data_IF_398956081355
#
_entry.id   IF_398956081355
#
_cell.length_a   1.000
_cell.length_b   1.000
_cell.length_c   1.000
_cell.angle_alpha   90.00
_cell.angle_beta   90.00
_cell.angle_gamma   90.00
#
_symmetry.space_group_name_H-M   'P 1'
#
loop_
_entity.id
_entity.type
_entity.pdbx_description
1 polymer ?
#
# COMPACT_ATOMS: atom_id res chain seq x y z
N UNK A 1 -9.89 2.19 5.49
CA UNK A 1 -10.91 1.13 5.90
C UNK A 1 -12.31 1.96 6.32
N UNK A 2 -11.61 2.51 7.56
CA UNK A 2 -13.57 3.76 8.22
C UNK A 2 -13.93 4.94 6.95
N UNK A 3 -13.17 4.90 5.58
CA UNK A 3 -13.71 5.49 5.28
C UNK A 3 -14.99 5.12 3.98
N UNK A 4 -14.63 4.03 4.08
CA UNK A 4 -15.81 2.87 2.97
C UNK A 4 -17.16 2.69 3.87
N UNK A 5 -17.14 2.94 5.23
CA UNK A 5 -18.42 2.96 5.68
C UNK A 5 -19.00 4.02 5.12
N UNK A 6 -18.60 5.04 4.40
CA UNK A 6 -19.36 6.66 4.14
C UNK A 6 -19.24 6.68 2.30
N UNK A 7 -18.04 6.12 1.91
CA UNK A 7 -17.37 6.15 0.66
C UNK A 7 -18.57 5.23 -0.24
N UNK A 8 -18.74 4.73 -0.15
CA UNK A 8 -19.67 3.00 -0.59
C UNK A 8 -21.32 3.59 -0.77
N UNK A 9 -22.37 3.90 -0.01
CA UNK A 9 -23.42 4.92 0.17
C UNK A 9 -23.51 6.08 -1.03
N UNK A 10 -21.90 6.84 -0.70
CA UNK A 10 -22.15 8.10 -1.26
C UNK A 10 -21.77 7.82 -2.88
N UNK A 11 -21.43 6.82 -3.21
CA UNK A 11 -20.43 6.66 -4.52
C UNK A 11 -21.83 5.47 -5.25
N UNK A 12 -22.27 4.68 -4.35
CA UNK A 12 -23.35 3.85 -4.89
C UNK A 12 -22.68 2.43 -5.78
N UNK A 13 -21.30 2.49 -5.14
CA UNK A 13 -20.50 1.38 -5.80
C UNK A 13 -19.72 0.52 -4.64
N UNK A 14 -19.01 -0.28 -4.99
CA UNK A 14 -18.75 -1.19 -4.26
C UNK A 14 -16.95 -0.69 -4.14
N UNK A 15 -16.36 -0.49 -3.40
CA UNK A 15 -14.78 -0.17 -2.91
C UNK A 15 -13.85 -0.91 -3.06
N UNK A 16 -12.85 -0.92 -3.85
CA UNK A 16 -11.77 -1.51 -4.00
C UNK A 16 -11.10 -0.75 -2.73
N UNK A 17 -9.94 -1.24 -2.49
CA UNK A 17 -8.97 -0.84 -1.46
C UNK A 17 -7.43 -1.99 -1.28
N UNK A 18 -6.46 -1.18 -2.21
CA UNK A 18 -5.15 -1.54 -2.10
C UNK A 18 -4.39 -0.64 -0.75
N UNK A 19 -3.83 -1.58 0.18
CA UNK A 19 -3.32 -0.95 1.51
C UNK A 19 -2.02 -1.55 1.04
N UNK A 20 -0.72 -0.64 1.53
CA UNK A 20 0.43 -1.03 1.94
C UNK A 20 0.96 -0.82 3.29
N UNK A 21 1.11 -1.78 3.85
CA UNK A 21 1.67 -1.93 5.84
C UNK A 21 0.60 -0.97 6.61
N UNK A 22 -0.63 -1.15 6.20
CA UNK A 22 -1.33 -0.74 7.24
C UNK A 22 -1.98 -1.50 8.23
N UNK A 23 -2.09 -1.07 9.27
CA UNK A 23 -3.14 -2.24 10.53
C UNK A 23 -4.24 -1.75 10.35
N UNK A 24 -4.67 -2.97 10.24
CA UNK A 24 -5.95 -3.16 9.75
C UNK A 24 -7.03 -3.96 11.11
N UNK A 25 -8.51 -3.16 11.40
CA UNK A 25 -8.44 -3.35 12.37
C UNK A 25 -10.08 -4.11 12.50
N UNK A 26 -11.20 -4.30 12.64
CA UNK A 26 -12.63 -4.95 12.59
C UNK A 26 -13.21 -4.24 12.33
N UNK A 27 -13.26 -3.15 11.21
CA UNK A 27 -13.82 -2.27 10.66
C UNK A 27 -15.30 -2.66 10.28
N UNK A 28 -16.36 -1.91 10.73
CA UNK A 28 -17.78 -2.71 9.97
C UNK A 28 -17.87 -1.87 8.33
N UNK A 29 -17.04 -0.77 7.81
CA UNK A 29 -17.15 -0.45 6.60
C UNK A 29 -16.50 -1.54 5.92
N UNK A 30 -16.08 -2.91 6.30
CA UNK A 30 -15.86 -4.23 5.20
C UNK A 30 -16.89 -4.64 4.30
N UNK A 31 -18.46 -3.81 4.33
CA UNK A 31 -19.86 -4.30 4.18
C UNK A 31 -19.73 -3.61 2.35
N UNK A 32 -18.85 -2.51 2.96
CA UNK A 32 -19.25 -1.98 1.38
C UNK A 32 -17.74 -1.90 0.54
N UNK A 33 -16.99 -2.69 0.86
CA UNK A 33 -15.64 -2.90 0.65
C UNK A 33 -16.00 -4.18 -0.68
N UNK A 34 -15.45 -4.75 -1.69
CA UNK A 34 -15.08 -5.83 -2.64
C UNK A 34 -14.68 -5.99 -2.50
N UNK A 35 -13.26 -5.77 -2.10
CA UNK A 35 -11.97 -6.35 -1.91
C UNK A 35 -10.95 -5.26 -1.02
N UNK A 36 -10.07 -6.73 -0.26
CA UNK A 36 -9.15 -5.55 0.13
C UNK A 36 -7.63 -6.16 -0.17
N UNK A 37 -6.78 -5.68 -1.07
CA UNK A 37 -5.70 -6.17 -1.65
C UNK A 37 -5.01 -5.38 -0.39
N UNK A 38 -4.00 -6.09 0.68
CA UNK A 38 -3.41 -5.31 1.55
C UNK A 38 -1.58 -6.39 1.82
N UNK A 39 -1.04 -5.29 0.90
CA UNK A 39 0.51 -6.04 1.57
C UNK A 39 1.19 -5.75 2.89
N UNK A 40 1.63 -6.75 2.73
CA UNK A 40 2.70 -6.71 4.04
C UNK A 40 4.07 -6.84 3.88
N UNK A 41 5.42 -6.47 5.09
CA UNK A 41 6.09 -7.02 4.42
C UNK A 41 6.81 -7.86 5.46
N UNK A 42 8.05 -8.57 5.50
CA UNK A 42 7.62 -9.69 6.77
C UNK A 42 8.93 -9.25 7.81
N UNK A 43 9.25 -7.84 7.60
CA UNK A 43 10.22 -6.91 8.26
C UNK A 43 9.28 -5.61 9.38
N UNK A 44 8.18 -5.57 8.72
CA UNK A 44 6.72 -4.96 9.61
C UNK A 44 6.36 -5.68 11.05
N UNK A 45 6.92 -5.43 11.58
CA UNK A 45 6.25 -5.71 13.30
C UNK A 45 4.93 -4.80 12.88
N UNK A 46 4.87 -3.66 12.61
CA UNK A 46 3.57 -2.38 12.88
C UNK A 46 2.33 -3.56 12.14
N UNK A 47 2.43 -3.86 10.96
CA UNK A 47 1.45 -4.49 10.38
C UNK A 47 0.79 -5.64 11.20
N UNK A 48 1.46 -6.34 12.25
CA UNK A 48 1.41 -7.31 12.32
C UNK A 48 0.72 -7.53 14.33
N UNK A 49 0.81 -6.08 14.65
CA UNK A 49 -0.04 -6.02 15.77
C UNK A 49 -1.30 -5.75 15.17
N UNK A 50 -1.99 -5.44 14.49
CA UNK A 50 -2.97 -5.58 13.89
C UNK A 50 -4.07 -7.02 14.84
N UNK A 51 -3.50 -8.13 14.36
CA UNK A 51 -3.82 -9.53 14.80
C UNK A 51 -3.82 -9.19 16.40
N UNK A 52 -3.41 -8.87 17.23
CA UNK A 52 -3.01 -8.83 18.85
C UNK A 52 -4.02 -7.91 19.09
N UNK A 53 -3.80 -6.51 18.65
CA UNK A 53 -4.70 -5.42 19.24
C UNK A 53 -6.16 -5.07 19.00
N UNK A 54 -6.61 -5.90 17.91
CA UNK A 54 -8.32 -5.89 17.06
C UNK A 54 -8.81 -7.45 17.64
N UNK A 55 -9.20 -7.64 19.15
CA UNK A 55 -10.09 -8.91 18.96
C UNK A 55 -10.92 -9.11 18.16
N UNK A 56 -11.62 -8.49 16.87
CA UNK A 56 -12.21 -8.68 15.93
C UNK A 56 -11.56 -9.35 14.86
N UNK A 57 -10.36 -9.73 15.33
CA UNK A 57 -9.43 -10.15 14.41
C UNK A 57 -9.57 -11.78 14.67
N UNK A 58 -9.42 -11.90 15.84
CA UNK A 58 -9.07 -13.23 16.60
C UNK A 58 -9.83 -14.19 15.62
N UNK A 59 -9.85 -15.45 15.56
CA UNK A 59 -10.59 -16.32 15.05
C UNK A 59 -11.63 -17.48 15.90
N UNK A 60 -11.60 -16.67 16.74
CA UNK A 60 -12.54 -17.09 18.19
C UNK A 60 -14.16 -16.14 17.86
N UNK A 61 -13.68 -15.14 17.31
CA UNK A 61 -15.25 -13.58 16.79
C UNK A 61 -15.62 -14.15 15.56
N UNK A 62 -15.87 -15.21 14.72
CA UNK A 62 -16.05 -15.61 13.00
C UNK A 62 -16.96 -14.71 12.79
N UNK A 63 -17.69 -13.93 13.21
CA UNK A 63 -18.97 -13.19 12.98
C UNK A 63 -18.35 -11.30 13.05
N UNK A 64 -17.45 -11.45 13.37
CA UNK A 64 -16.73 -9.88 13.04
C UNK A 64 -16.85 -9.59 11.84
N UNK A 65 -16.36 -8.37 11.56
CA UNK A 65 -16.70 -8.01 9.76
C UNK A 65 -15.33 -8.54 8.99
N UNK A 66 -14.28 -8.73 9.67
CA UNK A 66 -13.19 -8.92 9.39
C UNK A 66 -13.30 -10.28 8.82
N UNK A 67 -13.67 -11.13 9.91
CA UNK A 67 -13.52 -12.76 10.01
C UNK A 67 -14.74 -12.58 8.98
N UNK A 68 -15.79 -12.41 8.46
CA UNK A 68 -16.56 -12.69 7.73
C UNK A 68 -16.32 -12.19 6.06
N UNK A 69 -15.40 -11.06 6.03
CA UNK A 69 -15.08 -10.80 4.91
C UNK A 69 -14.16 -11.36 4.12
N UNK A 70 -13.12 -11.90 5.38
CA UNK A 70 -11.95 -13.08 5.42
C UNK A 70 -12.55 -13.98 4.72
N UNK A 71 -13.88 -14.46 4.90
CA UNK A 71 -14.53 -15.59 4.84
C UNK A 71 -15.09 -15.68 3.49
N UNK A 72 -15.83 -14.73 3.30
CA UNK A 72 -16.25 -14.73 2.03
C UNK A 72 -14.99 -13.90 0.65
N UNK A 73 -13.84 -14.47 1.58
CA UNK A 73 -12.86 -14.42 0.13
C UNK A 73 -12.49 -12.75 -0.36
N UNK A 74 -12.99 -11.54 0.58
CA UNK A 74 -12.70 -10.67 0.04
C UNK A 74 -11.38 -9.64 0.63
N UNK A 75 -10.35 -10.38 1.27
CA UNK A 75 -8.98 -10.22 1.54
C UNK A 75 -8.29 -11.05 0.82
N UNK A 76 -7.49 -10.33 0.53
CA UNK A 76 -5.88 -10.84 -0.21
C UNK A 76 -4.65 -10.37 0.61
N UNK A 77 -4.28 -11.09 1.10
CA UNK A 77 -2.92 -10.68 1.85
C UNK A 77 -1.92 -10.76 0.82
N UNK A 78 -0.91 -9.69 0.68
CA UNK A 78 0.17 -9.95 -0.35
C UNK A 78 1.65 -9.94 0.91
N UNK A 79 2.24 -10.65 0.42
CA UNK A 79 3.47 -10.72 0.79
C UNK A 79 4.48 -9.34 0.00
N UNK A 80 4.89 -8.74 0.49
CA UNK A 80 5.58 -7.62 -0.17
C UNK A 80 7.24 -8.03 0.26
N UNK A 81 7.71 -9.21 0.74
CA UNK A 81 8.95 -9.18 0.38
C UNK A 81 9.70 -9.17 2.20
N UNK A 82 11.13 -8.62 1.88
CA UNK A 82 11.76 -7.94 3.24
C UNK A 82 12.01 -6.79 3.48
N UNK A 83 10.68 -6.06 3.44
CA UNK A 83 10.30 -4.53 3.61
C UNK A 83 9.83 -4.77 4.50
N UNK A 84 10.75 -3.19 5.18
CA UNK A 84 10.26 -2.71 6.97
C UNK A 84 8.92 -1.66 6.48
N UNK A 85 8.83 -0.70 7.67
CA UNK A 85 7.12 -0.12 7.54
C UNK A 85 7.71 1.41 7.46
N UNK A 86 8.14 1.91 7.34
CA UNK A 86 8.44 3.58 7.34
C UNK A 86 10.20 3.91 6.50
N UNK A 87 10.75 3.45 6.68
CA UNK A 87 12.10 3.47 7.18
C UNK A 87 12.62 3.34 5.39
N UNK A 88 13.65 3.85 5.70
CA UNK A 88 14.59 3.18 3.88
C UNK A 88 14.43 2.06 4.41
N UNK A 89 14.53 1.42 2.70
CA UNK A 89 13.98 -0.28 2.83
C UNK A 89 12.17 -0.33 3.04
N UNK A 90 11.72 0.25 3.01
CA UNK A 90 10.35 0.37 3.47
C UNK A 90 8.98 0.09 2.01
N UNK A 91 8.15 0.18 1.68
CA UNK A 91 6.89 -0.02 0.94
C UNK A 91 6.95 0.93 -0.35
N UNK A 92 7.94 2.53 0.25
CA UNK A 92 7.82 3.61 -0.47
C UNK A 92 9.22 3.87 -1.06
N UNK A 93 10.15 3.57 -0.19
CA UNK A 93 11.72 4.27 0.13
C UNK A 93 12.36 2.89 0.19
N UNK A 94 13.89 2.84 -1.15
CA UNK A 94 14.35 2.21 -1.44
C UNK A 94 15.43 2.62 -0.23
N UNK A 95 16.31 1.35 0.21
CA UNK A 95 17.51 2.20 1.27
C UNK A 95 18.84 1.73 0.37
N UNK A 96 19.26 2.12 1.32
CA UNK A 96 21.24 1.65 0.14
C UNK A 96 22.44 0.29 0.17
N UNK A 97 21.07 -0.45 0.99
CA UNK A 97 21.82 -1.73 0.97
C UNK A 97 21.24 -2.22 -0.37
N UNK A 98 19.52 -2.23 -0.27
CA UNK A 98 19.01 -2.57 -1.60
C UNK A 98 19.31 -2.14 -2.99
N UNK A 99 19.55 -1.05 -3.13
CA UNK A 99 20.62 -0.70 -4.15
C UNK A 99 21.95 -1.26 -4.64
N UNK A 100 22.49 -1.41 -3.34
CA UNK A 100 23.81 -1.73 -3.52
C UNK A 100 23.81 -3.34 -4.15
N UNK A 101 22.74 -3.94 -3.29
CA UNK A 101 22.02 -5.37 -3.97
C UNK A 101 21.47 -5.75 -5.21
N UNK A 102 21.09 -4.70 -6.05
CA UNK A 102 20.02 -4.34 -6.64
C UNK A 102 18.85 -4.80 -6.88
N UNK A 103 18.32 -4.65 -5.66
CA UNK A 103 16.57 -5.17 -5.09
C UNK A 103 15.65 -3.88 -5.73
N UNK A 104 14.83 -5.06 -6.33
CA UNK A 104 13.62 -3.51 -6.98
C UNK A 104 12.43 -3.87 -6.78
N UNK A 105 12.46 -3.86 -5.43
CA UNK A 105 11.76 -4.13 -4.32
C UNK A 105 10.25 -3.08 -4.61
N UNK A 106 10.50 -2.20 -4.55
CA UNK A 106 9.23 -0.58 -4.75
C UNK A 106 8.86 -1.14 -6.49
N UNK A 107 9.58 -1.30 -7.10
CA UNK A 107 9.44 -1.30 -8.60
C UNK A 107 7.89 -2.51 -8.65
N UNK A 108 8.65 -3.55 -7.99
CA UNK A 108 7.85 -4.84 -8.66
C UNK A 108 6.19 -4.40 -7.42
N UNK A 109 6.58 -3.68 -6.22
CA UNK A 109 5.13 -3.56 -5.63
C UNK A 109 3.73 -2.63 -6.94
N UNK A 110 5.32 -1.71 -6.72
CA UNK A 110 3.92 -0.61 -8.32
C UNK A 110 3.62 -1.52 -9.43
N UNK A 111 4.51 -2.64 -10.01
CA UNK A 111 3.86 -3.41 -10.89
C UNK A 111 2.51 -4.24 -10.50
N UNK A 112 2.95 -4.63 -9.39
CA UNK A 112 1.50 -5.40 -8.82
C UNK A 112 0.71 -4.24 -8.26
N UNK A 113 0.66 -3.42 -7.94
CA UNK A 113 -0.52 -2.64 -7.58
C UNK A 113 -0.81 -2.19 -9.41
N UNK A 114 -0.05 -1.74 -10.13
CA UNK A 114 -0.84 -1.57 -11.71
C UNK A 114 -1.77 -3.13 -12.42
N UNK A 115 -1.38 -4.02 -11.91
CA UNK A 115 -2.05 -5.35 -12.25
C UNK A 115 -3.54 -5.51 -11.18
N UNK A 116 -3.68 -5.33 -10.40
CA UNK A 116 -4.30 -5.35 -9.82
C UNK A 116 -5.63 -4.43 -10.67
N UNK A 117 -4.99 -2.73 -10.71
CA UNK A 117 -6.03 -2.05 -11.15
C UNK A 117 -6.39 -2.64 -12.42
N UNK A 118 -5.46 -3.08 -13.47
CA UNK A 118 -5.86 -3.42 -14.38
C UNK A 118 -6.97 -4.78 -14.29
N UNK A 119 -6.42 -5.57 -13.39
CA UNK A 119 -6.85 -6.92 -12.73
C UNK A 119 -7.41 -7.21 -11.91
N UNK A 120 -8.59 -6.78 -11.28
CA UNK A 120 -8.58 -6.46 -9.64
C UNK A 120 -9.76 -7.60 -8.99
N UNK A 121 -9.28 -8.88 -9.84
CA UNK A 121 -9.81 -10.05 -9.03
C UNK A 121 -8.44 -11.06 -9.04
N UNK A 122 -7.75 -10.69 -9.36
CA UNK A 122 -6.33 -11.75 -9.30
C UNK A 122 -5.52 -11.92 -8.20
N UNK A 123 -5.04 -12.90 -7.75
CA UNK A 123 -4.54 -12.60 -6.82
C UNK A 123 -2.54 -13.02 -7.38
N UNK A 124 -1.90 -11.31 -7.05
CA UNK A 124 -0.49 -10.61 -7.72
C UNK A 124 0.23 -11.36 -7.00
N UNK A 125 1.50 -12.40 -7.26
CA UNK A 125 2.39 -12.60 -7.02
C UNK A 125 3.46 -11.73 -7.11
N UNK A 126 4.16 -11.26 -6.33
CA UNK A 126 5.15 -10.45 -6.16
C UNK A 126 6.35 -10.48 -6.83
N UNK A 127 7.17 -12.22 -6.63
CA UNK A 127 7.84 -12.45 -6.63
C UNK A 127 7.44 -13.39 -8.34
N UNK A 128 6.54 -12.53 -9.04
CA UNK A 128 6.26 -14.04 -10.68
C UNK A 128 5.84 -12.36 -11.60
N UNK A 129 5.50 -11.01 -10.85
CA UNK A 129 5.60 -10.09 -11.46
C UNK A 129 6.63 -9.05 -12.57
N UNK A 130 6.50 -9.53 -13.77
CA UNK A 130 7.81 -9.22 -14.79
C UNK A 130 6.96 -7.64 -14.37
N UNK A 131 8.48 -6.73 -14.71
CA UNK A 131 8.51 -5.73 -14.50
C UNK A 131 7.42 -4.73 -15.54
N UNK A 132 6.98 -4.03 -15.50
CA UNK A 132 5.76 -3.40 -16.17
C UNK A 132 6.42 -2.66 -16.83
N UNK A 133 6.65 -2.43 -18.08
CA UNK A 133 7.39 -1.84 -19.24
C UNK A 133 6.44 -0.32 -19.14
N UNK A 134 7.02 0.54 -17.89
CA UNK A 134 6.29 1.95 -17.91
C UNK A 134 7.22 2.61 -19.19
N UNK A 135 6.75 3.72 -19.81
CA UNK A 135 7.22 4.32 -20.68
C UNK A 135 8.47 4.94 -19.66
N UNK A 136 9.32 5.74 -20.15
CA UNK A 136 10.91 6.08 -19.36
C UNK A 136 10.48 7.51 -19.22
N UNK A 137 10.21 7.83 -17.78
CA UNK A 137 9.97 8.98 -17.41
C UNK A 137 11.05 10.06 -17.74
N UNK A 138 10.62 10.91 -18.69
CA UNK A 138 11.29 12.40 -18.94
C UNK A 138 11.41 13.31 -18.21
N UNK A 139 12.53 13.26 -17.34
CA UNK A 139 12.84 14.57 -16.27
C UNK A 139 11.73 15.61 -16.95
N UNK A 140 11.19 16.28 -15.80
CA UNK A 140 10.48 17.10 -15.77
C UNK A 140 12.51 18.58 -16.00
N UNK A 141 12.21 19.65 -16.68
CA UNK A 141 13.29 20.60 -16.41
C UNK A 141 13.12 21.25 -15.75
N UNK A 142 14.12 21.38 -14.36
CA UNK A 142 14.32 22.37 -13.51
C UNK A 142 14.70 23.43 -13.85
N UNK A 143 13.34 24.33 -13.80
CA UNK A 143 13.95 25.98 -14.30
C UNK A 143 14.77 26.33 -12.91
N UNK A 144 15.89 26.47 -13.25
CA UNK A 144 16.69 27.64 -12.15
C UNK A 144 15.66 28.98 -12.53
N UNK A 145 15.32 29.34 -11.23
CA UNK A 145 14.78 30.16 -10.46
C UNK A 145 16.47 31.35 -10.03
N UNK A 146 16.90 32.05 -10.68
CA UNK A 146 17.77 32.82 -10.43
C UNK A 146 17.23 33.92 -8.99
N UNK A 147 18.11 34.08 -7.92
CA UNK A 147 17.59 34.56 -6.61
C UNK A 147 18.57 36.03 -7.20
N UNK A 148 18.04 37.58 -7.77
CA UNK A 148 18.27 38.37 -7.28
C UNK A 148 18.01 39.13 -6.08
N UNK A 149 18.80 39.17 -5.05
CA UNK A 149 18.91 39.83 -4.14
C UNK A 149 20.20 40.88 -4.01
N UNK A 150 19.97 41.68 -4.81
CA UNK A 150 21.40 42.91 -4.76
C UNK A 150 20.99 43.98 -3.30
N UNK A 151 22.07 43.63 -2.96
CA UNK A 151 22.77 44.23 -1.72
C UNK A 151 22.79 45.90 -1.65
N UNK A 152 21.80 46.32 -1.01
CA UNK A 152 21.93 48.10 -0.95
C UNK A 152 22.99 48.24 0.53
N UNK A 153 23.62 48.74 0.82
CA UNK A 153 24.73 49.54 1.65
C UNK A 153 24.03 51.17 2.58
N UNK A 154 23.76 51.47 3.29
CA UNK A 154 23.93 52.15 3.97
C UNK A 154 24.95 52.78 4.00
N UNK A 155 24.83 54.21 3.40
CA UNK A 155 25.42 55.37 4.09
C UNK A 155 25.29 56.50 3.20
#
# INVERSE_FOLDING_TARGET
MGAATYLGPVLKAPILIISLGGVMADDPGFVNVRHLYHFHGQKDPVQSLGQILYAGRWSILPQSPWNKAKAEGKITMIDAGPVTHQDPGGYFLQSEEQKEKGEHTQDRLIDAIVEIINHPTEVVNITSVEPATLPAHTPAEESSEQDDHKGSPLQ
#
